data_IF_318853717727
#
_entry.id   IF_318853717727
#
_cell.length_a   1.000
_cell.length_b   1.000
_cell.length_c   1.000
_cell.angle_alpha   90.00
_cell.angle_beta   90.00
_cell.angle_gamma   90.00
#
_symmetry.space_group_name_H-M   'P 1'
#
loop_
_entity.id
_entity.type
_entity.pdbx_description
1 polymer ?
#
# COMPACT_ATOMS: atom_id res chain seq x y z
N UNK A 1 -16.88 -5.17 15.26
CA UNK A 1 -16.33 -4.14 14.82
C UNK A 1 -16.59 -3.28 15.79
N UNK A 2 -15.92 -2.36 17.27
CA UNK A 2 -16.52 -1.96 17.73
C UNK A 2 -15.87 -0.19 17.45
N UNK A 3 -16.88 0.56 17.81
CA UNK A 3 -16.93 2.71 17.43
C UNK A 3 -15.33 2.56 18.63
N UNK A 4 -15.73 1.75 19.89
CA UNK A 4 -14.23 2.18 20.88
C UNK A 4 -12.98 1.44 19.88
N UNK A 5 -12.89 0.59 19.60
CA UNK A 5 -11.78 -0.48 19.08
C UNK A 5 -11.14 -0.11 17.88
N UNK A 6 -12.03 0.77 16.81
CA UNK A 6 -11.75 2.06 15.58
C UNK A 6 -11.21 3.23 16.57
N UNK A 7 -11.35 3.49 17.31
CA UNK A 7 -11.00 4.62 18.20
C UNK A 7 -9.36 4.16 18.65
N UNK A 8 -9.55 3.32 19.52
CA UNK A 8 -8.08 3.07 20.46
C UNK A 8 -7.54 2.22 18.95
N UNK A 9 -7.58 1.94 17.98
CA UNK A 9 -6.99 1.47 16.40
C UNK A 9 -6.35 2.89 15.80
N UNK A 10 -6.74 4.48 16.70
CA UNK A 10 -6.53 5.35 15.92
C UNK A 10 -7.42 5.88 14.64
N UNK A 11 -8.47 5.22 14.72
CA UNK A 11 -9.10 5.66 13.45
C UNK A 11 -9.90 7.03 14.11
N UNK A 12 -10.08 7.79 13.05
CA UNK A 12 -10.54 9.09 12.95
C UNK A 12 -12.29 9.26 13.23
N UNK A 13 -12.66 10.24 13.66
CA UNK A 13 -14.08 10.49 13.62
C UNK A 13 -14.59 10.81 12.17
N UNK A 14 -13.79 12.01 11.77
CA UNK A 14 -14.09 12.39 10.24
C UNK A 14 -13.41 11.17 9.49
N UNK A 15 -12.73 10.21 9.04
CA UNK A 15 -12.42 8.62 8.39
C UNK A 15 -13.89 8.35 8.18
N UNK A 16 -14.57 7.85 9.37
CA UNK A 16 -15.43 7.44 9.79
C UNK A 16 -16.76 7.97 8.71
N UNK A 17 -16.78 9.25 8.84
CA UNK A 17 -18.23 10.49 8.96
C UNK A 17 -17.79 10.49 7.01
N UNK A 18 -16.64 10.31 6.65
CA UNK A 18 -16.11 10.01 5.44
C UNK A 18 -16.40 8.69 4.72
N UNK A 19 -16.34 7.68 5.06
CA UNK A 19 -16.30 6.19 4.89
C UNK A 19 -18.01 6.09 4.49
N UNK A 20 -18.88 6.89 5.60
CA UNK A 20 -20.28 6.44 5.78
C UNK A 20 -20.70 7.51 4.72
N UNK A 21 -20.07 8.80 4.32
CA UNK A 21 -20.48 9.16 3.32
C UNK A 21 -20.45 8.98 1.86
N UNK A 22 -19.14 8.23 1.55
CA UNK A 22 -18.54 7.75 0.35
C UNK A 22 -19.67 5.89 -0.08
N UNK A 23 -20.23 5.30 1.38
CA UNK A 23 -20.84 4.60 1.14
C UNK A 23 -22.15 5.01 0.66
N UNK A 24 -22.94 5.75 0.92
CA UNK A 24 -23.89 6.25 -0.03
C UNK A 24 -25.34 5.28 1.20
N UNK A 25 -26.74 5.78 1.03
CA UNK A 25 -27.51 5.76 1.75
C UNK A 25 -28.41 4.65 0.54
N UNK A 26 -28.49 3.30 0.71
CA UNK A 26 -29.50 2.58 -0.26
C UNK A 26 -30.59 2.03 0.59
N UNK A 27 -31.78 1.39 -0.06
CA UNK A 27 -32.53 0.21 0.29
C UNK A 27 -32.70 -1.06 0.10
N UNK A 28 -31.44 -1.59 -0.13
CA UNK A 28 -30.94 -3.05 -0.62
C UNK A 28 -30.33 -3.44 0.65
N UNK A 29 -30.68 -3.92 1.33
CA UNK A 29 -30.63 -5.06 2.37
C UNK A 29 -29.35 -5.76 2.04
N UNK A 30 -28.58 -6.44 3.31
CA UNK A 30 -27.74 -6.97 2.88
C UNK A 30 -26.29 -6.87 2.18
N UNK A 31 -25.44 -5.39 1.63
CA UNK A 31 -24.58 -5.17 0.78
C UNK A 31 -23.70 -4.95 1.88
N UNK A 32 -23.01 -6.29 1.37
CA UNK A 32 -21.56 -6.60 2.34
C UNK A 32 -20.43 -5.75 1.79
N UNK A 33 -20.13 -4.61 2.49
CA UNK A 33 -18.96 -3.24 2.23
C UNK A 33 -17.26 -4.23 2.74
N UNK A 34 -16.81 -4.29 1.92
CA UNK A 34 -15.55 -4.47 2.15
C UNK A 34 -14.75 -3.36 2.96
N UNK A 35 -13.81 -4.28 4.62
CA UNK A 35 -13.76 -3.19 4.61
C UNK A 35 -12.10 -2.48 4.42
N UNK A 36 -11.18 -2.68 3.25
CA UNK A 36 -10.48 -2.38 2.54
C UNK A 36 -11.10 -0.69 2.01
N UNK A 37 -12.51 -0.83 1.65
CA UNK A 37 -13.33 0.62 1.78
C UNK A 37 -12.79 1.60 2.68
N UNK A 38 -13.67 0.81 4.27
CA UNK A 38 -13.07 1.98 5.51
C UNK A 38 -11.78 2.16 5.23
N UNK A 39 -10.73 1.36 5.08
CA UNK A 39 -9.09 1.30 5.09
C UNK A 39 -8.74 2.29 4.42
N UNK A 40 -9.26 2.66 2.76
CA UNK A 40 -8.66 3.86 2.05
C UNK A 40 -9.53 5.10 2.69
N UNK A 41 -10.49 5.08 3.29
CA UNK A 41 -11.23 6.32 3.90
C UNK A 41 -9.90 7.46 4.73
N UNK A 42 -9.42 6.06 5.58
CA UNK A 42 -8.56 5.73 6.66
C UNK A 42 -7.13 6.60 6.62
N UNK A 43 -6.47 6.32 5.15
CA UNK A 43 -5.29 6.74 4.46
C UNK A 43 -5.36 7.99 3.54
N UNK A 44 -6.47 8.22 3.33
CA UNK A 44 -6.70 9.11 2.56
C UNK A 44 -6.82 10.85 3.85
N UNK A 45 -7.47 10.27 4.58
CA UNK A 45 -7.42 11.07 5.80
C UNK A 45 -6.00 11.29 6.52
N UNK A 46 -5.21 10.25 6.98
CA UNK A 46 -3.66 10.75 7.44
C UNK A 46 -2.95 11.20 6.66
N UNK A 47 -3.04 10.63 5.78
CA UNK A 47 -2.12 11.19 4.21
C UNK A 47 -1.69 12.77 4.69
N UNK A 48 -2.95 12.98 4.57
CA UNK A 48 -2.81 15.04 4.94
C UNK A 48 -2.72 15.36 6.09
N UNK A 49 -2.93 14.61 7.02
CA UNK A 49 -2.97 15.02 9.18
C UNK A 49 -1.82 14.47 9.89
N UNK A 50 -1.59 13.24 9.20
CA UNK A 50 -0.79 12.58 10.25
C UNK A 50 0.77 13.08 10.17
N UNK A 51 1.85 13.80 11.05
CA UNK A 51 3.25 13.96 11.11
C UNK A 51 3.92 12.51 10.39
N UNK A 52 5.06 12.48 9.67
CA UNK A 52 5.96 11.45 9.37
C UNK A 52 7.22 11.50 10.12
N UNK A 53 6.85 9.97 10.41
CA UNK A 53 8.22 9.83 11.42
C UNK A 53 8.87 8.57 11.09
N UNK A 54 9.90 8.48 11.60
CA UNK A 54 10.75 7.26 11.30
C UNK A 54 10.99 6.37 12.37
N UNK A 55 10.57 4.84 12.37
CA UNK A 55 10.92 3.52 13.02
C UNK A 55 10.82 2.74 12.37
N UNK A 56 12.14 2.25 13.16
CA UNK A 56 12.63 0.67 12.42
C UNK A 56 12.14 -0.44 13.27
N UNK A 57 11.10 -1.54 12.91
CA UNK A 57 10.82 -2.82 13.40
C UNK A 57 12.16 -3.91 13.85
N UNK A 58 12.59 -3.95 12.96
CA UNK A 58 13.97 -5.04 12.84
C UNK A 58 14.87 -4.42 12.63
N UNK A 59 15.71 -3.50 13.48
CA UNK A 59 17.04 -2.95 13.16
C UNK A 59 18.30 -4.16 12.58
N UNK A 60 18.72 -3.73 11.65
CA UNK A 60 19.46 -4.14 11.23
C UNK A 60 21.35 -3.25 11.00
N UNK A 61 22.23 -4.02 11.34
CA UNK A 61 23.37 -3.64 11.73
C UNK A 61 23.88 -2.82 10.43
N UNK A 62 24.22 -1.24 10.22
CA UNK A 62 24.81 -0.84 9.14
C UNK A 62 26.17 0.37 9.80
N UNK A 63 27.08 0.44 9.17
CA UNK A 63 28.18 1.42 8.97
C UNK A 63 28.72 1.78 7.85
N UNK A 64 28.83 3.44 7.95
CA UNK A 64 29.01 3.93 7.15
C UNK A 64 31.12 4.13 6.94
N UNK A 65 31.25 3.32 6.27
CA UNK A 65 32.85 3.68 6.50
C UNK A 65 33.93 4.52 5.35
N UNK A 66 33.17 5.61 4.82
CA UNK A 66 34.05 6.92 4.44
C UNK A 66 33.47 8.34 5.39
N UNK A 67 32.76 7.99 6.63
CA UNK A 67 32.53 8.95 7.29
C UNK A 67 33.53 9.01 8.97
N UNK A 68 33.91 10.05 9.29
CA UNK A 68 34.66 10.07 10.65
C UNK A 68 33.81 9.49 11.62
N UNK A 69 34.11 8.90 12.79
CA UNK A 69 34.05 8.47 13.98
C UNK A 69 33.67 10.01 14.41
N UNK A 70 32.58 10.30 15.03
CA UNK A 70 31.80 11.61 15.66
C UNK A 70 31.34 12.88 14.53
N UNK A 71 31.54 12.55 13.44
CA UNK A 71 30.80 13.38 12.47
C UNK A 71 29.23 13.38 12.91
N UNK A 72 28.67 14.48 13.07
CA UNK A 72 27.12 14.69 12.93
C UNK A 72 26.55 15.23 11.67
N UNK A 73 25.69 14.79 11.31
CA UNK A 73 24.72 15.01 9.54
C UNK A 73 23.58 15.83 10.19
N UNK A 74 22.87 17.36 10.09
CA UNK A 74 21.85 17.55 10.29
C UNK A 74 20.94 17.15 8.92
N UNK A 75 19.98 16.32 9.12
CA UNK A 75 18.78 16.43 8.31
C UNK A 75 18.03 17.21 8.60
N UNK A 76 17.21 17.82 7.18
CA UNK A 76 15.93 18.15 7.60
C UNK A 76 14.99 17.18 6.78
N UNK A 77 13.93 17.02 7.61
CA UNK A 77 12.94 16.12 7.29
C UNK A 77 11.80 17.19 7.18
N UNK A 78 10.91 17.06 5.88
CA UNK A 78 9.52 17.46 6.05
C UNK A 78 8.32 16.81 6.70
N UNK A 79 7.99 17.66 7.58
CA UNK A 79 6.81 16.71 8.51
C UNK A 79 5.87 15.61 7.89
N UNK A 80 5.45 16.18 6.58
CA UNK A 80 4.52 15.64 5.57
C UNK A 80 4.68 16.04 4.07
N UNK A 81 4.27 15.35 3.87
CA UNK A 81 4.46 15.15 1.79
C UNK A 81 4.65 16.27 1.47
N UNK A 82 3.35 17.35 1.66
CA UNK A 82 2.99 18.44 0.97
C UNK A 82 3.47 19.49 1.61
N UNK A 83 4.47 19.53 2.80
CA UNK A 83 4.79 20.61 3.22
C UNK A 83 5.75 21.50 2.48
N UNK A 84 4.93 23.27 2.75
CA UNK A 84 5.61 23.94 1.87
C UNK A 84 7.20 24.05 2.65
N UNK A 85 8.05 24.37 2.17
CA UNK A 85 9.53 24.63 2.51
C UNK A 85 9.57 26.08 4.04
N UNK A 86 8.71 26.83 3.90
CA UNK A 86 8.76 28.20 4.74
C UNK A 86 8.03 27.71 5.88
N UNK A 87 7.00 26.54 6.23
CA UNK A 87 6.79 26.36 7.59
C UNK A 87 7.85 26.49 8.54
N UNK A 88 8.31 27.50 9.30
CA UNK A 88 8.72 27.11 10.52
C UNK A 88 9.04 26.04 11.22
N UNK A 89 7.54 25.75 11.36
CA UNK A 89 7.71 24.43 12.03
C UNK A 89 7.73 22.87 12.01
N UNK A 90 7.68 23.12 10.31
CA UNK A 90 7.53 21.59 9.25
C UNK A 90 9.07 20.83 9.36
N UNK A 91 9.63 20.61 10.31
CA UNK A 91 11.80 20.09 10.01
C UNK A 91 11.21 19.35 11.80
N UNK A 92 11.56 17.99 11.48
CA UNK A 92 11.82 16.86 12.37
C UNK A 92 13.72 17.13 12.18
N UNK A 93 14.32 17.76 13.11
CA UNK A 93 16.08 17.70 12.98
C UNK A 93 16.37 16.04 13.48
N UNK A 94 16.69 15.21 12.43
CA UNK A 94 17.48 14.35 12.48
C UNK A 94 18.87 13.92 12.42
N UNK A 95 19.41 14.07 13.53
CA UNK A 95 20.78 14.21 13.46
C UNK A 95 21.38 12.57 12.91
N UNK A 96 22.02 12.28 12.28
CA UNK A 96 23.08 11.70 11.90
C UNK A 96 24.35 11.57 12.86
N UNK A 97 24.77 10.51 13.43
CA UNK A 97 25.44 10.05 14.24
C UNK A 97 26.51 8.94 13.82
N UNK A 98 28.12 8.94 14.06
CA UNK A 98 28.83 8.55 13.53
C UNK A 98 29.22 7.50 14.90
N UNK A 99 28.71 6.60 15.76
CA UNK A 99 29.19 4.99 16.04
C UNK A 99 28.26 4.15 15.44
N UNK A 100 28.43 2.96 14.56
CA UNK A 100 27.44 1.97 14.06
C UNK A 100 26.22 2.49 13.64
N UNK A 101 25.95 2.95 12.72
CA UNK A 101 24.77 3.65 12.46
C UNK A 101 24.44 2.97 10.79
N UNK A 102 23.04 2.42 11.34
CA UNK A 102 22.16 1.70 10.75
C UNK A 102 21.57 2.76 9.53
N UNK A 103 21.85 2.52 7.82
CA UNK A 103 21.56 3.20 6.41
C UNK A 103 21.61 2.19 5.74
N UNK A 104 20.19 2.76 4.90
CA UNK A 104 19.90 2.85 3.59
C UNK A 104 18.85 3.87 3.79
N UNK A 105 18.67 5.20 3.44
CA UNK A 105 18.51 6.36 3.99
C UNK A 105 17.80 7.44 2.67
N UNK A 106 16.37 7.65 3.61
CA UNK A 106 15.52 8.79 3.34
C UNK A 106 16.36 9.95 3.90
N UNK A 107 16.83 10.82 2.41
CA UNK A 107 17.65 12.12 2.96
C UNK A 107 19.10 12.44 2.65
N UNK A 108 19.09 10.93 3.13
CA UNK A 108 21.02 10.36 2.79
C UNK A 108 21.19 9.16 1.59
N UNK A 109 22.13 8.94 0.90
CA UNK A 109 22.16 8.51 -0.18
C UNK A 109 23.70 7.97 -0.04
N UNK A 110 23.72 6.53 0.60
CA UNK A 110 24.69 5.16 0.22
C UNK A 110 24.87 4.70 -0.92
N UNK A 111 26.34 5.31 -1.36
CA UNK A 111 26.86 5.31 -2.97
C UNK A 111 26.68 3.90 -3.15
N UNK A 112 27.48 2.52 -2.08
CA UNK A 112 27.52 1.54 -2.59
C UNK A 112 27.82 0.72 -1.61
N UNK A 113 27.17 -0.49 -1.10
CA UNK A 113 27.34 -1.49 0.02
C UNK A 113 29.00 -2.47 -0.14
N UNK A 114 29.56 -2.30 0.49
CA UNK A 114 31.01 -2.53 0.50
C UNK A 114 31.45 -4.11 1.34
N UNK A 115 30.81 -4.19 2.22
CA UNK A 115 30.63 -5.34 3.21
C UNK A 115 29.48 -5.73 3.64
N UNK A 116 29.23 -7.35 3.64
CA UNK A 116 28.32 -8.03 4.63
C UNK A 116 29.05 -8.85 5.30
N UNK A 117 28.95 -8.29 6.70
CA UNK A 117 28.83 -9.62 8.15
C UNK A 117 27.76 -10.22 8.17
N UNK A 118 28.23 -11.68 8.05
CA UNK A 118 27.33 -12.67 8.69
C UNK A 118 27.72 -13.48 9.64
N UNK A 119 26.59 -13.18 10.29
CA UNK A 119 26.27 -14.73 12.01
C UNK A 119 27.33 -16.21 11.49
N UNK A 120 27.69 -16.72 12.47
CA UNK A 120 28.35 -18.41 11.96
C UNK A 120 27.74 -18.94 11.30
N UNK A 121 26.30 -19.02 11.53
CA UNK A 121 25.52 -19.49 10.65
C UNK A 121 25.54 -19.60 9.28
N UNK A 122 26.57 -18.48 8.52
CA UNK A 122 26.48 -17.72 7.33
C UNK A 122 24.87 -17.27 6.85
N UNK A 123 23.67 -17.57 7.03
CA UNK A 123 22.48 -17.04 6.89
C UNK A 123 22.36 -15.58 7.28
N UNK A 124 22.31 -15.61 8.50
CA UNK A 124 21.67 -14.07 9.12
C UNK A 124 22.54 -13.35 8.93
N UNK A 125 22.50 -11.82 8.48
CA UNK A 125 22.87 -10.66 8.39
C UNK A 125 23.15 -10.16 9.67
N UNK A 126 24.06 -9.49 10.39
CA UNK A 126 24.49 -8.98 11.40
C UNK A 126 24.82 -7.44 11.11
N UNK A 127 25.59 -6.82 10.15
CA UNK A 127 26.57 -5.77 10.22
C UNK A 127 26.55 -5.83 8.53
N UNK A 128 26.25 -4.68 7.97
CA UNK A 128 26.23 -3.92 6.43
C UNK A 128 27.38 -2.59 6.75
N UNK A 129 28.05 -2.77 5.97
CA UNK A 129 29.45 -2.04 5.78
C UNK A 129 29.04 -0.72 4.30
N UNK A 130 28.73 0.20 4.16
CA UNK A 130 28.22 1.13 3.08
C UNK A 130 29.47 2.99 2.83
N UNK A 131 29.57 3.05 1.54
CA UNK A 131 29.58 4.28 1.34
C UNK A 131 28.88 5.33 1.19
N UNK A 132 28.66 6.43 1.95
CA UNK A 132 28.21 6.77 1.79
C UNK A 132 28.58 8.58 0.63
N UNK A 133 27.69 8.97 -0.06
CA UNK A 133 27.78 10.25 -1.17
C UNK A 133 27.44 11.51 -0.80
N UNK A 134 28.43 12.03 -0.78
CA UNK A 134 27.47 13.44 -0.17
C UNK A 134 27.49 14.54 -1.34
N UNK A 135 27.91 14.15 -2.49
CA UNK A 135 27.55 14.92 -3.36
C UNK A 135 26.24 14.35 -4.36
N UNK A 136 25.61 13.50 -3.92
CA UNK A 136 24.25 13.33 -4.28
C UNK A 136 24.25 12.75 -5.74
N UNK A 137 25.72 12.76 -6.70
CA UNK A 137 25.68 11.88 -8.42
C UNK A 137 24.95 11.19 -8.64
N UNK A 138 24.37 10.21 -8.20
CA UNK A 138 23.31 9.36 -8.29
C UNK A 138 22.05 8.79 -7.97
N UNK A 139 21.29 9.33 -8.81
CA UNK A 139 19.23 9.31 -8.08
C UNK A 139 19.21 7.47 -7.30
N UNK A 140 18.88 6.99 -6.64
CA UNK A 140 18.89 5.75 -5.87
C UNK A 140 18.04 5.20 -6.51
N UNK A 141 17.55 3.45 -6.91
CA UNK A 141 16.21 3.00 -7.41
C UNK A 141 15.32 2.73 -6.19
N UNK A 142 15.64 3.32 -5.09
CA UNK A 142 14.85 2.56 -3.94
C UNK A 142 15.51 3.12 -2.21
N UNK A 143 14.72 4.01 -1.87
CA UNK A 143 14.77 4.66 -0.32
C UNK A 143 14.15 4.35 0.69
N UNK A 144 14.93 4.10 1.73
CA UNK A 144 14.63 3.13 2.79
C UNK A 144 14.21 4.17 4.01
N UNK A 145 14.13 3.42 5.21
CA UNK A 145 14.31 4.28 6.71
C UNK A 145 15.07 3.90 7.67
N UNK A 146 15.36 4.72 8.39
CA UNK A 146 16.22 5.02 9.21
C UNK A 146 16.42 5.30 10.28
N UNK A 147 17.19 4.99 11.55
CA UNK A 147 17.07 5.75 12.92
C UNK A 147 18.42 5.84 12.91
N UNK A 148 19.22 6.28 14.37
CA UNK A 148 20.44 6.46 14.32
C UNK A 148 21.03 5.58 15.75
N UNK A 149 21.84 4.79 15.37
CA UNK A 149 22.17 3.66 16.25
C UNK A 149 22.24 4.41 17.99
N UNK A 150 21.93 3.88 19.19
CA UNK A 150 22.60 4.08 20.28
C UNK A 150 24.07 4.72 20.08
N UNK A 151 24.61 6.08 20.78
CA UNK A 151 25.96 6.50 21.13
C UNK A 151 25.60 7.67 22.42
N UNK A 152 26.92 7.89 23.05
CA UNK A 152 27.18 8.19 23.80
C UNK A 152 26.29 9.67 24.35
N UNK A 153 25.73 10.55 22.55
CA UNK A 153 25.03 11.45 22.86
C UNK A 153 23.39 11.18 22.47
N UNK A 154 23.12 10.56 21.88
CA UNK A 154 21.98 9.90 21.36
C UNK A 154 21.19 8.61 21.51
N UNK A 155 20.04 8.26 22.49
CA UNK A 155 19.75 7.30 22.82
C UNK A 155 18.58 6.90 21.89
N UNK A 156 18.50 6.33 20.61
CA UNK A 156 17.12 5.98 20.12
C UNK A 156 15.89 5.30 21.20
N UNK A 157 14.87 6.16 21.03
CA UNK A 157 13.92 5.84 21.57
C UNK A 157 13.05 4.44 21.08
N UNK A 158 13.58 3.36 22.22
CA UNK A 158 12.55 1.96 22.18
C UNK A 158 10.92 2.00 22.37
N UNK A 159 10.52 1.57 21.77
CA UNK A 159 9.09 1.17 21.46
C UNK A 159 8.15 0.02 21.17
N UNK A 160 7.54 -0.96 21.94
CA UNK A 160 6.80 -0.94 20.91
C UNK A 160 5.74 -1.09 19.53
N UNK A 161 5.50 -1.83 19.04
CA UNK A 161 4.88 -1.86 18.07
C UNK A 161 3.51 -3.03 17.71
N UNK A 162 2.23 -2.60 18.10
CA UNK A 162 1.67 -3.68 17.54
C UNK A 162 0.95 -3.86 16.18
N UNK A 163 0.94 -4.87 15.68
CA UNK A 163 0.75 -4.89 14.10
C UNK A 163 -0.59 -5.49 14.16
N UNK A 164 -1.51 -5.26 14.11
CA UNK A 164 -2.88 -5.67 13.50
C UNK A 164 -3.82 -6.04 11.97
N UNK A 165 -4.15 -6.76 11.90
CA UNK A 165 -4.38 -7.13 10.38
C UNK A 165 -5.89 -7.53 10.70
N UNK A 166 -6.33 -8.64 9.83
CA UNK A 166 -7.93 -9.01 9.62
C UNK A 166 -7.83 -9.74 10.88
N UNK A 167 -8.84 -9.96 11.60
CA UNK A 167 -9.33 -10.54 12.70
C UNK A 167 -10.21 -12.29 11.82
N UNK A 168 -10.35 -12.36 11.52
CA UNK A 168 -11.15 -13.29 10.30
C UNK A 168 -10.22 -13.52 8.85
N UNK A 169 -10.21 -14.85 8.52
CA UNK A 169 -9.64 -15.39 7.46
C UNK A 169 -10.62 -15.26 6.24
N UNK A 170 -11.74 -15.33 6.74
CA UNK A 170 -13.18 -15.44 5.51
C UNK A 170 -13.56 -13.64 5.37
N UNK A 171 -14.21 -13.23 4.66
CA UNK A 171 -15.08 -12.51 4.26
C UNK A 171 -16.22 -12.33 4.85
N UNK A 172 -16.66 -13.18 4.68
CA UNK A 172 -18.21 -13.73 5.53
C UNK A 172 -17.79 -14.54 6.92
N UNK A 173 -17.20 -14.36 7.70
CA UNK A 173 -17.04 -15.11 9.09
C UNK A 173 -18.76 -15.70 9.62
N UNK A 174 -19.61 -15.04 9.18
CA UNK A 174 -21.17 -15.40 9.67
C UNK A 174 -21.86 -15.84 9.25
N UNK A 175 -21.30 -16.70 8.14
CA UNK A 175 -22.07 -17.91 7.14
C UNK A 175 -21.35 -19.23 7.65
N UNK A 176 -20.36 -19.18 8.69
CA UNK A 176 -19.79 -20.17 9.36
C UNK A 176 -19.84 -20.87 10.27
N UNK A 177 -20.29 -22.32 10.54
CA UNK A 177 -20.73 -22.80 11.47
C UNK A 177 -20.08 -22.60 12.55
N UNK A 178 -18.53 -23.04 12.87
CA UNK A 178 -17.58 -22.59 13.13
C UNK A 178 -17.21 -21.31 13.18
N UNK A 179 -17.05 -20.28 13.53
CA UNK A 179 -16.74 -18.98 13.10
C UNK A 179 -14.99 -19.04 14.01
N UNK A 180 -15.48 -19.54 15.26
CA UNK A 180 -14.39 -19.03 16.13
C UNK A 180 -13.19 -19.60 15.53
N UNK A 181 -13.29 -20.94 14.84
CA UNK A 181 -12.04 -21.26 14.10
C UNK A 181 -11.25 -20.84 12.71
N UNK A 182 -12.04 -19.74 12.21
CA UNK A 182 -12.18 -18.69 11.40
C UNK A 182 -10.88 -17.80 12.06
N UNK A 183 -10.94 -17.41 13.26
CA UNK A 183 -9.65 -16.32 13.77
C UNK A 183 -8.25 -16.24 12.49
N UNK A 184 -7.95 -15.53 12.46
CA UNK A 184 -6.64 -15.35 12.46
C UNK A 184 -5.04 -15.65 13.07
N UNK A 185 -4.68 -16.48 13.23
CA UNK A 185 -3.48 -16.78 14.01
C UNK A 185 -2.60 -15.99 14.18
N UNK A 186 -2.36 -15.17 12.99
CA UNK A 186 -1.30 -14.84 12.45
C UNK A 186 -1.59 -13.85 11.89
N UNK A 187 -1.41 -12.30 12.15
CA UNK A 187 -1.11 -10.95 11.07
C UNK A 187 -0.21 -11.17 10.47
N UNK A 188 -0.39 -11.05 9.45
CA UNK A 188 0.59 -11.45 8.40
C UNK A 188 2.08 -9.92 8.26
N UNK A 189 2.60 -9.93 8.98
CA UNK A 189 3.95 -8.31 9.05
C UNK A 189 4.34 -8.71 7.72
N UNK A 190 3.71 -7.36 7.14
CA UNK A 190 4.66 -6.72 5.62
C UNK A 190 5.27 -5.63 5.73
N UNK A 191 6.61 -5.09 5.48
CA UNK A 191 7.36 -4.10 5.82
C UNK A 191 7.33 -2.88 4.53
N UNK A 192 6.73 -1.70 4.68
CA UNK A 192 6.67 -0.71 4.36
C UNK A 192 5.76 0.31 4.49
N UNK A 193 6.15 0.67 5.84
CA UNK A 193 5.39 1.05 7.32
C UNK A 193 4.04 1.82 7.06
N UNK A 194 2.87 1.68 7.68
CA UNK A 194 2.07 2.58 7.71
C UNK A 194 1.58 3.72 8.55
N UNK A 195 0.48 3.97 9.01
CA UNK A 195 -0.20 4.66 10.04
C UNK A 195 -0.40 3.99 11.28
N UNK A 196 0.13 4.78 12.40
CA UNK A 196 0.37 4.40 13.69
C UNK A 196 0.00 5.86 15.05
N UNK A 197 -1.02 4.82 15.79
CA UNK A 197 -1.72 6.02 17.19
C UNK A 197 -0.73 5.52 18.30
N UNK A 198 -0.40 6.12 19.07
CA UNK A 198 0.07 6.13 20.42
C UNK A 198 -0.94 4.95 21.06
N UNK A 199 -0.97 3.81 22.07
CA UNK A 199 -1.90 2.93 22.33
C UNK A 199 -1.81 3.78 24.07
N UNK A 200 -2.87 3.19 24.47
CA UNK A 200 -3.41 3.85 26.03
C UNK A 200 -2.30 3.00 27.02
N UNK A 201 -1.85 1.78 26.36
CA UNK A 201 -1.02 1.15 27.27
C UNK A 201 0.60 1.77 27.32
N UNK A 202 0.83 3.12 26.94
CA UNK A 202 1.75 3.90 27.03
C UNK A 202 2.07 4.63 27.89
N UNK A 203 3.37 4.46 28.33
CA UNK A 203 3.76 4.64 29.76
C UNK A 203 4.99 5.96 29.49
N UNK A 204 5.53 7.06 30.15
CA UNK A 204 6.89 7.67 29.82
C UNK A 204 8.03 6.57 30.02
N UNK A 205 7.93 5.75 30.79
CA UNK A 205 8.85 4.91 30.43
C UNK A 205 8.94 3.43 29.09
N UNK A 206 7.57 3.48 28.60
CA UNK A 206 7.50 2.49 27.34
C UNK A 206 6.13 3.43 26.65
N UNK A 207 7.21 3.39 25.17
CA UNK A 207 5.66 4.19 24.37
C UNK A 207 5.14 2.49 23.34
N UNK A 208 3.62 2.60 23.71
CA UNK A 208 3.41 1.46 22.34
C UNK A 208 2.44 1.98 21.47
N UNK A 209 2.86 1.59 20.46
CA UNK A 209 2.53 2.30 19.09
C UNK A 209 1.16 1.30 18.56
N UNK A 210 0.00 1.48 18.33
CA UNK A 210 -0.79 0.84 17.52
C UNK A 210 -0.66 0.96 16.11
N UNK A 211 -0.85 -0.14 15.14
CA UNK A 211 -0.50 0.32 14.00
C UNK A 211 -2.37 0.21 13.21
N UNK A 212 -2.60 1.67 13.00
CA UNK A 212 -3.97 1.85 12.36
C UNK A 212 -4.41 0.98 10.79
N UNK A 213 -3.88 1.63 9.89
CA UNK A 213 -3.37 0.85 8.92
C UNK A 213 -2.35 0.79 8.17
N UNK A 214 -1.96 -0.14 7.08
CA UNK A 214 -0.93 -0.22 6.48
C UNK A 214 -0.92 0.71 4.70
N UNK A 215 -0.11 1.43 4.49
CA UNK A 215 0.51 2.52 3.85
C UNK A 215 -0.35 2.06 2.24
N UNK A 216 -0.03 0.90 1.60
CA UNK A 216 -1.06 0.35 0.76
C UNK A 216 -1.88 -0.58 0.70
N UNK A 217 -2.95 -0.84 -0.09
CA UNK A 217 -4.01 -1.90 0.17
C UNK A 217 -3.23 -3.42 -0.29
N UNK A 218 -2.92 -4.44 0.43
CA UNK A 218 -3.07 -5.45 -0.02
C UNK A 218 -3.90 -6.42 -1.31
N UNK A 219 -4.54 -5.70 -1.87
CA UNK A 219 -5.59 -5.82 -2.72
C UNK A 219 -4.51 -5.14 -3.98
N UNK A 220 -4.16 -6.17 -4.96
CA UNK A 220 -3.32 -6.20 -5.99
C UNK A 220 -4.55 -4.68 -6.70
N UNK A 221 -3.31 -4.20 -7.25
CA UNK A 221 -3.89 -2.69 -8.00
C UNK A 221 -4.36 -3.55 -9.18
N UNK A 222 -5.48 -3.88 -9.42
CA UNK A 222 -6.44 -3.97 -10.71
C UNK A 222 -7.69 -3.98 -10.07
N UNK A 223 -8.71 -3.61 -10.16
CA UNK A 223 -10.11 -4.50 -10.55
C UNK A 223 -9.93 -4.83 -11.38
N UNK A 224 -9.38 -5.09 -12.46
CA UNK A 224 -9.38 -5.92 -14.15
C UNK A 224 -7.42 -6.39 -14.31
N UNK A 225 -7.26 -7.67 -13.38
CA UNK A 225 -6.28 -8.59 -13.83
C UNK A 225 -7.39 -9.71 -14.52
N UNK A 226 -6.07 -10.82 -14.47
CA UNK A 226 -6.41 -11.98 -15.60
C UNK A 226 -7.40 -12.57 -14.35
N UNK A 227 -7.08 -12.71 -13.18
CA UNK A 227 -7.67 -13.56 -11.99
C UNK A 227 -9.08 -12.76 -11.89
N UNK A 228 -8.76 -11.36 -11.72
CA UNK A 228 -10.50 -10.68 -11.58
C UNK A 228 -11.50 -11.08 -12.62
N UNK A 229 -10.93 -11.04 -14.66
CA UNK A 229 -11.46 -11.56 -15.14
C UNK A 229 -11.91 -13.09 -15.11
N UNK A 230 -11.42 -13.52 -15.02
CA UNK A 230 -11.71 -15.14 -14.30
C UNK A 230 -12.61 -15.44 -13.51
N UNK A 231 -12.88 -14.55 -12.62
CA UNK A 231 -13.42 -15.14 -11.19
C UNK A 231 -15.04 -13.75 -11.41
N UNK A 232 -14.90 -13.30 -12.58
CA UNK A 232 -16.57 -12.34 -13.42
C UNK A 232 -16.78 -13.42 -13.96
N UNK A 233 -16.01 -13.97 -14.65
CA UNK A 233 -16.60 -14.50 -16.28
C UNK A 233 -17.35 -16.27 -15.41
N UNK A 234 -16.89 -16.51 -14.17
CA UNK A 234 -17.28 -17.64 -13.49
C UNK A 234 -18.61 -16.87 -12.65
N UNK A 235 -18.51 -16.09 -12.14
CA UNK A 235 -19.68 -15.55 -11.72
C UNK A 235 -20.90 -15.21 -12.77
N UNK A 236 -20.89 -15.07 -13.45
CA UNK A 236 -21.58 -14.70 -14.80
C UNK A 236 -22.08 -15.55 -15.43
N UNK A 237 -21.62 -17.20 -15.50
CA UNK A 237 -21.78 -18.15 -15.71
C UNK A 237 -22.56 -19.22 -14.91
N UNK A 238 -22.18 -18.68 -13.72
CA UNK A 238 -23.11 -19.44 -12.66
C UNK A 238 -24.56 -18.60 -12.13
N UNK A 239 -24.32 -17.45 -12.66
CA UNK A 239 -25.92 -16.39 -12.44
C UNK A 239 -26.83 -16.54 -14.15
N UNK A 240 -26.20 -16.41 -14.84
CA UNK A 240 -26.59 -16.28 -16.16
C UNK A 240 -26.41 -17.61 -17.17
N UNK A 241 -25.93 -18.33 -16.93
CA UNK A 241 -26.20 -19.82 -17.89
C UNK A 241 -25.11 -19.71 -18.94
N UNK A 242 -25.92 -19.99 -19.94
CA UNK A 242 -24.69 -19.88 -21.56
C UNK A 242 -25.55 -18.40 -21.97
N UNK A 243 -26.20 -17.74 -21.52
CA UNK A 243 -26.66 -16.71 -22.11
C UNK A 243 -26.00 -15.81 -22.94
N UNK A 244 -26.28 -15.36 -23.91
CA UNK A 244 -25.49 -14.36 -24.86
C UNK A 244 -25.18 -12.78 -23.72
N UNK A 245 -23.93 -13.06 -24.34
CA UNK A 245 -23.61 -11.09 -23.08
C UNK A 245 -23.07 -10.30 -23.54
N UNK A 246 -23.83 -9.14 -23.63
CA UNK A 246 -23.08 -7.59 -24.19
C UNK A 246 -21.97 -7.25 -23.15
N UNK A 247 -21.00 -6.69 -22.76
CA UNK A 247 -20.10 -6.08 -21.38
C UNK A 247 -19.83 -4.36 -22.20
N UNK A 248 -20.49 -3.95 -21.52
CA UNK A 248 -20.23 -2.18 -21.20
C UNK A 248 -19.23 -2.27 -20.78
N UNK A 249 -18.00 -1.27 -20.99
CA UNK A 249 -16.51 -0.99 -20.08
C UNK A 249 -16.50 0.31 -20.20
N UNK A 250 -17.34 1.30 -18.92
CA UNK A 250 -16.79 2.76 -19.14
C UNK A 250 -15.67 2.97 -17.85
N UNK A 251 -15.00 3.94 -17.93
CA UNK A 251 -13.75 4.40 -16.23
C UNK A 251 -12.99 3.15 -16.43
N UNK A 252 -12.40 2.34 -17.23
CA UNK A 252 -10.79 1.79 -17.29
C UNK A 252 -10.07 2.41 -16.49
N UNK A 253 -8.80 2.06 -16.07
CA UNK A 253 -8.02 2.46 -15.14
C UNK A 253 -6.74 2.03 -15.02
N UNK A 254 -6.46 0.57 -15.98
CA UNK A 254 -5.62 -0.92 -15.43
C UNK A 254 -4.13 -0.56 -16.44
N UNK A 255 -3.56 -1.20 -15.60
CA UNK A 255 -2.20 -1.56 -16.40
C UNK A 255 -2.16 -2.38 -16.85
N UNK A 256 -3.19 -3.39 -17.33
CA UNK A 256 -2.81 -4.49 -18.17
C UNK A 256 -4.58 -4.66 -18.95
N UNK A 257 -4.62 -3.89 -19.90
CA UNK A 257 -6.03 -3.87 -20.66
C UNK A 257 -6.14 -4.96 -21.31
N UNK A 258 -5.26 -5.64 -22.11
CA UNK A 258 -5.51 -7.22 -22.87
C UNK A 258 -5.44 -8.40 -22.13
N UNK A 259 -4.96 -8.47 -20.63
CA UNK A 259 -4.59 -9.17 -19.88
C UNK A 259 -5.86 -9.56 -19.58
N UNK A 260 -6.42 -9.04 -19.44
CA UNK A 260 -8.45 -8.53 -18.61
C UNK A 260 -9.27 -9.10 -19.86
N UNK A 261 -8.92 -8.13 -21.15
CA UNK A 261 -9.39 -8.74 -22.18
C UNK A 261 -9.75 -10.08 -22.78
N UNK A 262 -8.25 -10.41 -22.62
CA UNK A 262 -7.89 -11.91 -22.80
C UNK A 262 -8.77 -13.08 -21.89
N UNK A 263 -8.98 -12.80 -20.91
CA UNK A 263 -9.53 -13.66 -19.55
C UNK A 263 -11.22 -13.44 -20.14
N UNK A 264 -11.45 -12.42 -20.03
CA UNK A 264 -13.00 -12.34 -20.38
C UNK A 264 -13.36 -13.45 -21.88
N UNK A 265 -12.90 -13.17 -22.72
CA UNK A 265 -13.06 -13.43 -24.08
C UNK A 265 -12.55 -15.07 -23.99
N UNK A 266 -11.54 -16.07 -23.48
CA UNK A 266 -11.47 -17.22 -23.11
C UNK A 266 -12.38 -17.99 -22.43
N UNK A 267 -13.06 -16.74 -21.95
CA UNK A 267 -13.67 -17.45 -21.04
C UNK A 267 -15.65 -17.14 -21.09
N UNK A 268 -15.77 -16.43 -21.71
CA UNK A 268 -17.74 -16.37 -21.76
C UNK A 268 -17.86 -16.05 -23.45
N UNK A 269 -19.37 -16.56 -23.48
CA UNK A 269 -19.92 -16.32 -24.85
C UNK A 269 -20.70 -14.69 -24.77
N UNK A 270 -19.32 -14.08 -25.04
CA UNK A 270 -19.70 -12.64 -25.21
C UNK A 270 -19.88 -11.70 -27.18
N UNK A 271 -21.11 -11.89 -27.07
CA UNK A 271 -21.83 -11.39 -27.93
C UNK A 271 -21.31 -9.76 -28.71
N UNK A 272 -20.98 -9.00 -28.10
CA UNK A 272 -20.71 -7.48 -28.00
C UNK A 272 -20.11 -6.99 -26.59
N UNK A 273 -18.91 -6.17 -27.01
CA UNK A 273 -18.44 -5.06 -25.89
C UNK A 273 -18.50 -4.05 -26.50
N UNK A 274 -19.06 -3.11 -25.53
CA UNK A 274 -19.11 -1.49 -25.52
C UNK A 274 -18.41 -0.85 -25.09
N UNK A 275 -17.45 0.37 -25.93
CA UNK A 275 -16.54 1.17 -25.13
C UNK A 275 -16.89 2.42 -24.95
N UNK A 276 -17.16 3.28 -23.75
CA UNK A 276 -17.64 4.34 -23.50
C UNK A 276 -16.63 4.91 -22.57
N UNK A 277 -16.95 6.46 -22.91
CA UNK A 277 -15.91 6.93 -22.05
C UNK A 277 -17.03 7.86 -20.86
N UNK A 278 -16.89 7.98 -19.68
CA UNK A 278 -17.65 8.62 -18.74
C UNK A 278 -17.10 9.84 -17.93
N UNK A 279 -17.56 11.05 -17.44
CA UNK A 279 -16.82 11.88 -17.06
C UNK A 279 -16.87 11.75 -15.59
N UNK A 280 -15.80 11.79 -14.44
CA UNK A 280 -16.35 11.70 -13.07
C UNK A 280 -16.33 12.95 -12.70
N UNK A 281 -17.41 13.66 -11.84
CA UNK A 281 -17.61 14.46 -11.42
C UNK A 281 -16.10 15.21 -10.23
N UNK A 282 -15.27 15.80 -10.28
CA UNK A 282 -14.41 15.84 -9.68
C UNK A 282 -12.63 16.07 -10.46
N UNK A 283 -12.93 16.12 -11.64
CA UNK A 283 -12.07 17.19 -12.55
C UNK A 283 -10.53 16.48 -12.62
N UNK A 284 -10.50 15.35 -12.26
CA UNK A 284 -9.02 14.37 -12.46
C UNK A 284 -9.17 13.10 -12.86
N UNK A 285 -9.11 12.48 -14.28
CA UNK A 285 -9.44 11.14 -14.85
C UNK A 285 -8.35 10.51 -15.69
N UNK A 286 -7.64 9.73 -14.25
CA UNK A 286 -6.99 9.02 -14.67
C UNK A 286 -7.58 7.66 -16.06
N UNK A 287 -8.66 8.27 -16.53
CA UNK A 287 -9.63 7.14 -17.42
C UNK A 287 -8.69 6.70 -18.79
N UNK A 288 -8.12 5.17 -19.13
CA UNK A 288 -7.73 5.08 -20.68
C UNK A 288 -9.00 5.13 -21.42
N UNK A 289 -8.40 5.80 -23.08
CA UNK A 289 -9.20 6.12 -23.89
C UNK A 289 -10.25 5.17 -24.19
N UNK A 290 -11.34 5.49 -25.05
CA UNK A 290 -11.87 4.22 -25.33
C UNK A 290 -11.09 3.63 -26.55
N UNK A 291 -10.74 4.42 -27.30
CA UNK A 291 -9.87 3.57 -28.73
C UNK A 291 -8.70 2.88 -28.11
N UNK A 292 -8.03 3.07 -27.28
CA UNK A 292 -7.07 2.38 -26.41
C UNK A 292 -7.24 1.30 -25.91
N UNK A 293 -8.54 1.07 -25.36
CA UNK A 293 -9.22 -0.25 -25.06
C UNK A 293 -9.61 -0.48 -25.86
N UNK A 294 -10.22 -0.06 -27.08
CA UNK A 294 -10.95 -1.09 -28.15
C UNK A 294 -9.20 -1.75 -29.26
N UNK A 295 -8.44 -0.65 -28.93
CA UNK A 295 -7.03 -1.67 -29.72
C UNK A 295 -6.83 -3.11 -28.64
N UNK A 296 -6.83 -2.99 -27.95
CA UNK A 296 -6.16 -3.96 -26.60
C UNK A 296 -7.00 -5.30 -26.55
N UNK A 297 -8.55 -5.10 -26.75
CA UNK A 297 -9.45 -6.00 -26.80
C UNK A 297 -9.25 -6.40 -27.90
N UNK A 298 -8.96 -5.78 -29.47
CA UNK A 298 -8.49 -6.07 -30.91
C UNK A 298 -7.39 -7.13 -30.70
N UNK A 299 -6.22 -7.02 -30.10
CA UNK A 299 -5.02 -7.44 -30.10
C UNK A 299 -5.50 -8.59 -29.38
N UNK A 300 -6.45 -8.74 -27.93
CA UNK A 300 -6.83 -10.06 -27.11
C UNK A 300 -7.20 -11.17 -28.18
N UNK A 301 -8.19 -10.34 -28.76
CA UNK A 301 -9.28 -11.23 -30.19
C UNK A 301 -8.34 -11.95 -30.63
N UNK A 302 -7.32 -11.21 -31.70
CA UNK A 302 -6.14 -11.87 -32.47
C UNK A 302 -5.33 -13.08 -31.91
N UNK A 303 -5.16 -12.96 -30.77
CA UNK A 303 -3.82 -13.58 -30.07
C UNK A 303 -4.93 -15.14 -29.24
N UNK A 304 -6.29 -14.86 -29.45
CA UNK A 304 -6.86 -16.37 -29.16
C UNK A 304 -7.79 -16.69 -30.57
N UNK A 305 -7.45 -16.05 -31.74
CA UNK A 305 -7.84 -16.41 -32.78
C UNK A 305 -9.59 -16.00 -33.01
N UNK A 306 -9.98 -15.30 -32.39
CA UNK A 306 -11.78 -15.08 -32.22
C UNK A 306 -11.61 -13.63 -33.11
N UNK A 307 -12.46 -14.15 -34.12
CA UNK A 307 -12.77 -12.81 -35.00
C UNK A 307 -13.99 -11.99 -34.75
N UNK A 308 -13.63 -11.05 -34.43
CA UNK A 308 -14.62 -9.95 -34.07
C UNK A 308 -14.92 -8.71 -35.59
N UNK A 309 -15.38 -8.38 -35.20
CA UNK A 309 -16.38 -7.07 -36.15
C UNK A 309 -16.38 -5.92 -35.29
N UNK A 310 -15.57 -4.97 -35.68
CA UNK A 310 -15.51 -3.84 -34.99
C UNK A 310 -15.66 -2.04 -35.65
N UNK A 311 -16.09 -0.82 -35.48
CA UNK A 311 -16.28 0.26 -36.28
C UNK A 311 -15.43 0.96 -37.08
N UNK A 312 -14.39 0.14 -37.34
CA UNK A 312 -13.52 0.68 -38.87
C UNK A 312 -13.11 -0.65 -39.67
N UNK A 313 -13.92 -1.80 -39.48
CA UNK A 313 -13.47 -2.34 -40.89
C UNK A 313 -15.57 -2.71 -41.65
N UNK A 314 -15.31 -2.38 -42.79
CA UNK A 314 -16.44 -2.42 -44.14
C UNK A 314 -16.39 -4.53 -44.50
#
# INVERSE_FOLDING_TARGET
MTLAGLHCRGVTPTAINAFVRGVGITRRDNSIINLDRLKYHIREELNKAAPRTMVVLRPLKVVITNLAADSIINLDAKRWPDAQIDDAYGFTRSALYTENSFCWCKYAFPKKCTKVILADDKETILEIQAEYDPVKKTKPKGVLHWVVAPSPRVDPLMVEVRLFDKLFLSENPAELDDWLADLNPQPKVFERLGYFVVDRDSTPGKLVFNRTVTLRDNYSKGAHTKESANALVKTIKMTFGEAPLALVIAMASDKDHVGFARGFLSGGELEAVLLTEADIAGGNSQTTSASLLRDCWIQASKELGIDIVHDGTT
#
